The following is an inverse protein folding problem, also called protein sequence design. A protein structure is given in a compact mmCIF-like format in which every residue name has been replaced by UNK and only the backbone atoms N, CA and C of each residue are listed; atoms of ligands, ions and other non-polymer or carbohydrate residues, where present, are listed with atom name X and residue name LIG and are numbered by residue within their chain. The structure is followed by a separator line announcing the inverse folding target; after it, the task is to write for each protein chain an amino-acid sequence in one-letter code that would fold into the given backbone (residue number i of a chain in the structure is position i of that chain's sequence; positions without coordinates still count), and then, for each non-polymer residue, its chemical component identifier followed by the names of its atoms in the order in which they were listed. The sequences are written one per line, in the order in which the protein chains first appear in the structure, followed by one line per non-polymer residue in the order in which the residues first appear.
data_IF_309065941194
#
_entry.id   IF_309065941194
#
_cell.length_a   1.000
_cell.length_b   1.000
_cell.length_c   1.000
_cell.angle_alpha   90.00
_cell.angle_beta   90.00
_cell.angle_gamma   90.00
#
_symmetry.space_group_name_H-M   'P 1'
#
loop_
_entity.id
_entity.type
_entity.pdbx_description
1 polymer ?
#
# COMPACT_ATOMS: atom_id res chain seq x y z
N UNK A 1 16.91 13.55 -24.15
CA UNK A 1 17.04 12.18 -23.87
C UNK A 1 15.40 11.74 -23.29
N UNK A 2 14.56 11.55 -24.17
CA UNK A 2 13.13 11.84 -23.33
C UNK A 2 12.50 9.94 -23.54
N UNK A 3 12.18 9.18 -22.54
CA UNK A 3 12.59 7.75 -22.81
C UNK A 3 10.91 7.20 -22.36
N UNK A 4 10.04 7.90 -23.06
CA UNK A 4 8.52 7.66 -23.57
C UNK A 4 8.32 6.45 -23.85
N UNK A 5 7.75 4.86 -23.46
CA UNK A 5 7.89 3.73 -23.94
C UNK A 5 6.72 3.52 -25.01
N UNK A 6 6.09 4.82 -24.64
CA UNK A 6 4.32 4.33 -25.91
C UNK A 6 5.04 4.78 -27.15
N UNK A 7 6.03 5.27 -27.45
CA UNK A 7 6.12 5.92 -28.85
C UNK A 7 6.98 4.89 -29.46
N UNK A 8 8.12 3.79 -29.04
CA UNK A 8 8.07 2.95 -29.95
C UNK A 8 7.60 2.24 -30.37
N UNK A 9 6.04 1.67 -29.86
CA UNK A 9 5.55 0.95 -30.24
C UNK A 9 4.06 1.33 -31.13
N UNK A 10 4.41 2.61 -31.84
CA UNK A 10 3.59 3.07 -32.69
C UNK A 10 4.14 3.07 -34.03
N UNK A 11 5.37 3.05 -33.95
CA UNK A 11 6.75 2.87 -35.12
C UNK A 11 7.06 1.65 -35.23
N UNK A 12 7.37 0.21 -34.64
CA UNK A 12 7.47 -0.83 -34.87
C UNK A 12 6.18 -1.41 -35.20
N UNK A 13 5.11 -1.03 -34.98
CA UNK A 13 4.25 -1.94 -35.47
C UNK A 13 3.36 -1.07 -36.73
N UNK A 14 3.68 0.17 -37.56
CA UNK A 14 3.77 0.62 -38.55
C UNK A 14 4.88 0.08 -39.40
N UNK A 15 6.28 -0.15 -39.07
CA UNK A 15 6.85 -0.96 -39.92
C UNK A 15 6.67 -2.29 -40.45
N UNK A 16 6.08 -2.97 -39.53
CA UNK A 16 5.39 -4.48 -39.89
C UNK A 16 4.22 -4.64 -40.47
N UNK A 17 3.52 -3.60 -40.93
CA UNK A 17 2.42 -3.48 -41.41
C UNK A 17 2.67 -3.25 -43.38
N UNK A 18 3.94 -2.88 -42.88
CA UNK A 18 4.15 -2.45 -44.83
C UNK A 18 4.50 -3.76 -45.62
N UNK A 19 5.33 -5.05 -45.13
CA UNK A 19 6.08 -5.77 -45.26
C UNK A 19 4.78 -7.27 -45.52
N UNK A 20 3.15 -7.01 -45.31
CA UNK A 20 2.39 -7.92 -45.93
C UNK A 20 2.71 -9.24 -45.10
N UNK A 21 2.10 -9.73 -44.27
CA UNK A 21 1.81 -10.97 -43.41
C UNK A 21 1.73 -12.11 -44.56
N UNK A 22 2.07 -13.16 -44.63
CA UNK A 22 1.98 -14.58 -45.53
C UNK A 22 0.52 -14.86 -44.94
N UNK A 23 -0.46 -15.29 -45.85
CA UNK A 23 -1.78 -16.36 -45.65
C UNK A 23 -1.63 -17.50 -44.57
N UNK A 24 -2.01 -17.30 -43.67
CA UNK A 24 -2.71 -18.31 -42.54
C UNK A 24 -1.65 -18.07 -41.38
N UNK A 25 -1.38 -16.93 -41.47
CA UNK A 25 -1.03 -16.63 -39.93
C UNK A 25 -1.99 -15.38 -39.29
N UNK A 26 -2.63 -15.96 -38.33
CA UNK A 26 -3.95 -14.64 -37.39
C UNK A 26 -2.89 -14.00 -36.19
N UNK A 27 -2.32 -12.79 -36.19
CA UNK A 27 -1.71 -12.37 -35.00
C UNK A 27 -2.95 -11.82 -34.46
N UNK A 28 -2.40 -12.79 -33.04
CA UNK A 28 -3.26 -12.90 -31.80
C UNK A 28 -2.52 -11.65 -30.77
N UNK A 29 -3.34 -10.60 -30.77
CA UNK A 29 -2.68 -9.34 -29.84
C UNK A 29 -2.57 -10.04 -28.78
N UNK A 30 -1.79 -11.09 -28.00
CA UNK A 30 -1.62 -11.89 -26.53
C UNK A 30 -0.36 -11.18 -26.01
N UNK A 31 -0.17 -10.38 -26.02
CA UNK A 31 0.99 -9.68 -25.42
C UNK A 31 1.25 -10.16 -24.10
N UNK A 32 2.04 -10.71 -23.33
CA UNK A 32 2.51 -11.34 -21.34
C UNK A 32 2.18 -9.41 -21.03
N UNK A 33 2.57 -8.25 -22.05
CA UNK A 33 2.57 -7.01 -21.22
C UNK A 33 1.30 -6.39 -21.10
N UNK A 34 0.23 -6.74 -21.68
CA UNK A 34 -1.64 -6.57 -21.63
C UNK A 34 -2.10 -7.32 -20.63
N UNK A 35 -1.70 -8.65 -20.11
CA UNK A 35 -1.42 -9.33 -18.93
C UNK A 35 -1.10 -8.57 -17.41
N UNK A 36 0.50 -8.05 -17.98
CA UNK A 36 1.02 -7.71 -16.70
C UNK A 36 0.30 -6.53 -16.69
N UNK A 37 -0.26 -5.73 -17.39
CA UNK A 37 -1.36 -4.45 -16.88
C UNK A 37 -2.54 -4.69 -16.32
N UNK A 38 -3.12 -5.78 -17.44
CA UNK A 38 -4.27 -5.95 -16.28
C UNK A 38 -4.73 -6.37 -15.34
N UNK A 39 -3.32 -7.53 -14.66
CA UNK A 39 -2.78 -7.78 -13.52
C UNK A 39 -2.94 -6.52 -12.69
N UNK A 40 -1.95 -5.60 -13.05
CA UNK A 40 -2.22 -4.22 -11.69
C UNK A 40 -3.18 -3.60 -11.89
N UNK A 41 -3.71 -3.33 -13.05
CA UNK A 41 -5.69 -2.74 -12.54
C UNK A 41 -6.34 -3.23 -11.42
N UNK A 42 -6.82 -4.92 -11.82
CA UNK A 42 -7.25 -5.75 -10.81
C UNK A 42 -6.22 -6.04 -9.51
N UNK A 43 -5.23 -5.11 -9.44
CA UNK A 43 -4.91 -5.31 -7.68
C UNK A 43 -4.51 -3.50 -7.29
N UNK A 44 -5.05 -2.79 -7.77
CA UNK A 44 -5.35 -1.77 -7.34
C UNK A 44 -6.59 -1.75 -6.96
N UNK A 45 -7.55 -2.75 -7.87
CA UNK A 45 -9.13 -2.83 -7.79
C UNK A 45 -8.93 -3.56 -6.24
N UNK A 46 -8.31 -4.38 -5.77
CA UNK A 46 -8.53 -5.18 -4.77
C UNK A 46 -7.68 -4.38 -3.78
N UNK A 47 -7.12 -3.25 -3.90
CA UNK A 47 -6.19 -2.48 -2.84
C UNK A 47 -7.70 -1.39 -2.17
N UNK A 48 -8.70 -1.00 -3.02
CA UNK A 48 -9.47 -0.01 -3.02
C UNK A 48 -10.83 -0.48 -2.36
N UNK A 49 -10.92 -2.09 -2.72
CA UNK A 49 -11.44 -2.88 -2.02
C UNK A 49 -11.65 -3.34 -0.32
N UNK A 50 -10.14 -3.36 -0.26
CA UNK A 50 -9.36 -3.84 0.83
C UNK A 50 -9.90 -2.54 1.77
N UNK A 51 -9.54 -0.82 1.38
CA UNK A 51 -10.17 0.24 1.40
C UNK A 51 -11.49 0.55 2.21
N UNK A 52 -12.28 -0.07 1.42
CA UNK A 52 -13.32 -0.32 1.43
C UNK A 52 -13.87 -1.32 2.71
N UNK A 53 -13.51 -2.15 2.60
CA UNK A 53 -14.12 -3.14 3.56
C UNK A 53 -13.11 -2.74 4.74
N UNK A 54 -11.97 -2.08 5.08
CA UNK A 54 -11.68 -1.77 6.25
C UNK A 54 -12.40 -0.77 6.71
N UNK A 55 -13.11 0.25 5.52
CA UNK A 55 -13.42 1.33 6.70
C UNK A 55 -15.18 0.84 7.45
N UNK A 56 -16.00 -0.01 6.44
CA UNK A 56 -17.35 -0.87 6.72
C UNK A 56 -16.72 -1.60 8.34
N UNK A 57 -15.84 -2.19 8.32
CA UNK A 57 -15.41 -2.95 9.31
C UNK A 57 -15.21 -1.88 10.89
N UNK A 58 -14.50 -0.73 10.29
CA UNK A 58 -14.41 0.41 11.64
C UNK A 58 -15.67 1.25 11.76
N UNK A 59 -16.39 1.37 11.00
CA UNK A 59 -17.89 2.02 11.23
C UNK A 59 -18.66 1.38 12.21
N UNK A 60 -18.68 0.13 11.83
CA UNK A 60 -19.40 -1.20 12.91
C UNK A 60 -18.40 -1.36 13.97
N UNK A 61 -17.43 -1.59 14.02
CA UNK A 61 -16.33 -1.22 15.54
C UNK A 61 -16.75 -0.26 16.53
N UNK A 62 -16.68 1.41 15.58
CA UNK A 62 -17.03 2.45 16.38
C UNK A 62 -18.21 3.21 16.57
N UNK A 63 -19.08 2.37 15.70
CA UNK A 63 -20.61 2.73 15.97
C UNK A 63 -21.10 3.73 15.20
N UNK A 64 -20.06 4.32 14.50
CA UNK A 64 -19.96 5.91 14.24
C UNK A 64 -19.79 6.05 12.37
N UNK A 65 -19.63 6.58 11.58
CA UNK A 65 -19.11 7.03 10.15
C UNK A 65 -18.03 8.13 10.25
N UNK A 66 -17.93 8.90 10.99
CA UNK A 66 -17.57 9.99 11.29
C UNK A 66 -15.55 9.66 11.97
N UNK A 67 -15.70 8.81 13.10
CA UNK A 67 -14.48 8.21 13.88
C UNK A 67 -13.41 7.51 12.17
N UNK A 68 -13.70 6.54 11.48
CA UNK A 68 -12.93 5.95 10.71
C UNK A 68 -12.65 6.66 9.64
N UNK A 69 -13.80 7.89 9.08
CA UNK A 69 -13.12 9.03 7.93
C UNK A 69 -12.17 9.51 8.67
N UNK A 70 -11.88 9.90 9.92
CA UNK A 70 -11.01 10.99 10.55
C UNK A 70 -9.56 9.71 10.23
N UNK A 71 -9.68 8.48 10.80
CA UNK A 71 -8.71 6.65 10.97
C UNK A 71 -7.93 7.25 9.30
N UNK A 72 -9.11 7.21 8.18
CA UNK A 72 -8.82 7.22 6.66
C UNK A 72 -7.76 8.35 6.53
N UNK A 73 -7.92 9.46 7.27
CA UNK A 73 -6.68 10.57 6.46
C UNK A 73 -5.61 10.01 6.68
N UNK A 74 -5.32 9.34 7.65
CA UNK A 74 -3.56 8.18 8.17
C UNK A 74 -3.29 7.69 6.83
N UNK A 75 -3.85 7.13 6.08
CA UNK A 75 -3.97 6.09 4.65
C UNK A 75 -3.09 6.91 4.02
N UNK A 76 -3.82 7.98 3.38
CA UNK A 76 -2.41 8.43 2.52
C UNK A 76 -0.98 8.97 2.82
N UNK A 77 -1.13 9.18 4.17
CA UNK A 77 0.36 9.57 4.80
C UNK A 77 0.81 8.74 5.10
N UNK A 78 0.35 7.38 5.38
CA UNK A 78 1.47 6.32 5.03
C UNK A 78 1.64 5.76 3.89
N UNK A 79 0.70 5.88 3.10
CA UNK A 79 1.33 5.32 1.51
C UNK A 79 2.35 6.33 1.28
N UNK A 80 2.07 7.60 1.22
CA UNK A 80 3.07 8.93 1.10
C UNK A 80 4.62 8.13 1.44
N UNK A 81 4.48 7.92 2.58
CA UNK A 81 5.81 7.34 3.57
C UNK A 81 6.41 5.96 2.98
N UNK A 82 5.32 4.81 2.80
CA UNK A 82 5.68 3.73 1.83
C UNK A 82 6.11 4.17 0.48
N UNK A 83 5.88 4.90 -0.47
CA UNK A 83 6.35 5.39 -1.55
C UNK A 83 7.62 5.91 -1.09
N UNK A 84 7.78 6.91 -0.33
CA UNK A 84 9.19 7.64 -0.33
C UNK A 84 10.19 6.46 0.33
N UNK A 85 9.67 5.45 0.88
CA UNK A 85 10.50 4.44 1.45
C UNK A 85 11.33 3.41 0.02
N UNK A 86 10.03 3.33 -0.91
CA UNK A 86 10.52 2.41 -2.06
C UNK A 86 11.59 3.34 -2.71
N UNK A 87 11.63 4.70 -2.87
CA UNK A 87 12.14 5.83 -3.44
C UNK A 87 13.82 5.56 -3.00
N UNK A 88 13.73 5.94 -1.64
CA UNK A 88 14.89 5.45 -0.81
C UNK A 88 15.63 4.13 -1.21
N UNK A 89 15.01 3.52 -1.23
CA UNK A 89 15.14 1.55 -1.93
C UNK A 89 15.75 1.66 -2.96
N UNK A 90 15.53 2.22 -3.98
CA UNK A 90 15.08 2.23 -5.48
C UNK A 90 16.90 3.34 -5.75
N UNK A 91 17.30 4.35 -4.78
CA UNK A 91 18.69 4.81 -4.92
C UNK A 91 19.42 3.66 -5.07
N UNK A 92 19.39 2.59 -4.00
CA UNK A 92 20.55 1.57 -3.73
C UNK A 92 20.20 0.23 -4.72
N UNK A 93 19.01 -0.45 -5.34
CA UNK A 93 18.40 -0.98 -5.49
C UNK A 93 17.36 -0.77 -6.74
N UNK A 94 17.19 -1.05 -7.54
CA UNK A 94 15.62 -0.95 -8.21
C UNK A 94 14.63 -2.13 -7.64
N UNK A 95 13.81 -1.41 -6.73
CA UNK A 95 12.74 -2.31 -6.75
C UNK A 95 11.59 -1.49 -8.00
N UNK A 96 10.67 -2.43 -8.27
CA UNK A 96 9.56 -1.87 -9.17
C UNK A 96 8.42 -2.26 -8.66
N UNK A 97 7.25 -1.37 -8.69
CA UNK A 97 6.06 -1.59 -7.89
C UNK A 97 5.52 -2.68 -8.80
N UNK A 98 5.47 -3.68 -7.73
CA UNK A 98 4.92 -5.32 -8.69
C UNK A 98 4.16 -5.85 -7.32
N UNK A 99 3.13 -6.62 -7.48
CA UNK A 99 2.34 -7.46 -7.01
C UNK A 99 2.36 -7.49 -5.46
N UNK A 100 3.78 -7.94 -5.43
CA UNK A 100 4.30 -7.86 -3.66
C UNK A 100 4.63 -6.78 -3.05
N UNK A 101 4.85 -5.68 -3.66
CA UNK A 101 4.78 -4.57 -3.00
C UNK A 101 3.48 -4.03 -2.74
N UNK A 102 2.64 -4.13 -3.79
CA UNK A 102 0.98 -4.04 -3.19
C UNK A 102 0.78 -4.79 -2.01
N UNK A 103 1.08 -5.72 -2.27
CA UNK A 103 0.40 -6.88 -0.51
C UNK A 103 1.69 -5.42 0.42
N UNK A 104 2.99 -5.75 0.27
CA UNK A 104 3.36 -4.80 1.24
C UNK A 104 2.57 -3.19 1.68
N UNK A 105 2.12 -2.63 0.75
CA UNK A 105 0.97 -1.56 0.95
C UNK A 105 -0.14 -1.82 1.87
N UNK A 106 -0.48 -2.95 1.51
CA UNK A 106 -2.08 -3.39 1.89
C UNK A 106 -1.58 -3.89 3.97
N UNK A 107 -0.33 -4.56 4.17
CA UNK A 107 -0.28 -4.79 5.66
C UNK A 107 0.25 -3.28 5.74
N UNK A 108 1.14 -2.28 5.50
CA UNK A 108 0.93 -1.27 6.05
C UNK A 108 -0.19 -0.47 6.35
N UNK A 109 -1.19 -0.20 5.57
CA UNK A 109 -2.46 0.08 5.64
C UNK A 109 -2.74 0.03 7.10
N UNK A 110 -3.06 -1.84 6.86
CA UNK A 110 -3.60 -2.51 8.47
C UNK A 110 -2.66 -1.90 9.36
N UNK A 111 -1.58 -2.19 9.53
CA UNK A 111 -0.40 -1.20 10.61
C UNK A 111 -1.04 0.24 11.28
N UNK A 112 -0.72 0.81 9.99
CA UNK A 112 -1.54 2.54 10.72
C UNK A 112 -2.68 2.49 10.90
N UNK A 113 -4.09 2.18 10.42
CA UNK A 113 -5.15 1.92 10.99
C UNK A 113 -5.50 1.17 12.14
N UNK A 114 -4.39 -0.17 12.47
CA UNK A 114 -4.49 -0.28 13.69
C UNK A 114 -4.80 0.21 14.52
N UNK A 115 -3.28 1.01 14.57
CA UNK A 115 -2.67 2.33 15.77
C UNK A 115 -3.47 3.04 15.75
N UNK A 116 -4.13 3.85 14.73
CA UNK A 116 -5.30 5.08 14.79
C UNK A 116 -6.42 4.41 15.33
N UNK A 117 -7.17 3.22 15.01
CA UNK A 117 -8.25 2.81 15.88
C UNK A 117 -7.82 2.71 17.31
N UNK A 118 -6.69 2.11 17.89
CA UNK A 118 -6.39 1.95 19.49
C UNK A 118 -6.15 2.97 20.31
N UNK A 119 -5.65 4.45 19.32
CA UNK A 119 -5.86 5.88 19.71
C UNK A 119 -7.18 6.29 20.00
N UNK A 120 -8.09 6.11 18.88
CA UNK A 120 -9.11 6.91 18.99
C UNK A 120 -10.42 6.09 20.01
N UNK A 121 -10.45 5.30 19.79
CA UNK A 121 -11.20 4.36 20.79
C UNK A 121 -10.73 4.21 22.54
N UNK A 122 -9.59 4.70 22.88
CA UNK A 122 -8.91 5.03 23.54
C UNK A 122 -10.02 6.18 24.00
N UNK A 123 -9.69 7.58 23.38
CA UNK A 123 -9.95 8.62 23.32
C UNK A 123 -11.82 8.59 23.76
N UNK A 124 -12.48 8.00 22.73
CA UNK A 124 -13.42 7.71 22.86
C UNK A 124 -14.02 7.03 24.53
N UNK A 125 -13.65 5.97 24.83
CA UNK A 125 -14.31 5.77 25.98
C UNK A 125 -13.39 6.66 27.73
N UNK A 126 -12.30 7.83 27.38
CA UNK A 126 -12.22 8.75 28.33
C UNK A 126 -13.64 9.62 28.07
N UNK A 127 -14.10 9.90 27.14
CA UNK A 127 -14.56 11.05 26.71
C UNK A 127 -16.41 10.17 27.23
N UNK A 128 -16.67 9.25 26.92
CA UNK A 128 -18.47 8.61 27.16
C UNK A 128 -17.79 8.32 28.70
N UNK A 129 -16.94 7.01 28.71
CA UNK A 129 -17.13 6.76 30.16
C UNK A 129 -16.51 7.29 31.35
N UNK A 130 -15.32 7.66 31.68
CA UNK A 130 -14.30 8.83 32.13
C UNK A 130 -15.33 10.33 32.36
N UNK A 131 -15.53 10.82 31.49
CA UNK A 131 -16.33 12.13 31.36
C UNK A 131 -15.60 13.21 31.60
N UNK A 132 -14.23 12.64 31.03
CA UNK A 132 -13.38 13.88 30.64
C UNK A 132 -13.39 14.38 29.35
N UNK A 133 -12.63 16.08 29.74
CA UNK A 133 -13.30 17.37 29.00
C UNK A 133 -12.06 16.54 27.16
N UNK A 134 -12.80 16.63 26.17
CA UNK A 134 -11.91 16.08 25.10
C UNK A 134 -10.49 16.33 24.34
N UNK A 135 -9.97 17.53 25.10
CA UNK A 135 -8.48 18.08 25.08
C UNK A 135 -7.11 17.02 26.05
N UNK A 136 -8.28 16.60 27.04
CA UNK A 136 -7.73 15.96 28.15
C UNK A 136 -8.04 14.59 27.98
N UNK A 137 -8.68 13.94 27.64
CA UNK A 137 -8.67 12.98 26.72
C UNK A 137 -7.80 12.77 25.75
N UNK A 138 -7.41 13.65 24.79
CA UNK A 138 -6.64 12.80 23.93
C UNK A 138 -5.32 12.86 24.41
N UNK A 139 -4.87 13.83 25.04
CA UNK A 139 -3.55 13.95 25.41
C UNK A 139 -3.58 12.88 26.52
N UNK A 140 -4.19 12.39 27.22
CA UNK A 140 -4.04 11.22 28.27
C UNK A 140 -4.17 10.17 27.13
N UNK A 141 -5.30 9.58 26.33
CA UNK A 141 -4.92 8.70 25.58
C UNK A 141 -3.63 7.76 24.74
N UNK A 142 -3.16 9.73 24.18
CA UNK A 142 -1.77 9.69 23.55
C UNK A 142 -0.57 9.35 24.32
N UNK A 143 -0.87 9.91 25.61
CA UNK A 143 0.48 9.16 26.99
C UNK A 143 0.43 7.97 26.90
N UNK A 144 -0.41 7.56 26.87
CA UNK A 144 -0.79 6.00 27.31
C UNK A 144 -0.87 4.86 26.00
N UNK A 145 -0.49 5.50 25.33
CA UNK A 145 -0.20 4.89 24.02
C UNK A 145 0.59 5.12 23.19
N UNK A 146 1.47 5.86 23.84
CA UNK A 146 2.57 6.00 23.21
C UNK A 146 3.53 4.72 23.15
N UNK A 147 3.76 4.01 24.21
CA UNK A 147 4.85 3.28 24.60
C UNK A 147 4.37 1.89 24.22
N UNK A 148 3.04 1.47 24.22
CA UNK A 148 2.34 0.39 23.12
C UNK A 148 2.55 0.61 21.73
N UNK A 149 2.48 1.88 21.46
CA UNK A 149 2.54 2.44 19.69
C UNK A 149 3.96 1.99 19.26
N UNK A 150 4.69 2.53 20.03
CA UNK A 150 6.40 2.37 19.55
C UNK A 150 6.64 0.69 19.73
N UNK A 151 6.22 0.12 20.87
CA UNK A 151 6.43 -1.07 20.69
C UNK A 151 6.17 -2.13 19.54
N UNK A 152 4.73 -1.67 19.44
CA UNK A 152 4.37 -2.71 18.20
C UNK A 152 5.11 -1.96 16.66
N UNK A 153 5.29 -1.10 16.84
CA UNK A 153 6.54 -0.20 15.36
C UNK A 153 7.51 -1.02 15.82
N UNK A 154 8.23 -1.12 16.82
CA UNK A 154 9.75 -1.64 16.63
C UNK A 154 9.54 -3.25 15.99
N UNK A 155 8.79 -3.96 17.04
CA UNK A 155 8.73 -5.18 16.41
C UNK A 155 7.93 -5.83 15.43
N UNK A 156 7.35 -4.64 14.38
CA UNK A 156 7.00 -4.62 12.94
C UNK A 156 8.25 -4.42 11.84
N UNK A 157 9.41 -3.60 12.66
CA UNK A 157 10.39 -2.89 11.83
C UNK A 157 11.48 -3.87 12.11
N UNK A 158 11.93 -4.45 13.28
CA UNK A 158 13.12 -5.72 13.52
C UNK A 158 12.20 -7.07 12.53
N UNK A 159 11.14 -7.23 12.49
CA UNK A 159 10.80 -8.67 11.63
C UNK A 159 11.21 -8.21 10.27
N UNK A 160 10.47 -6.82 9.50
CA UNK A 160 11.08 -6.51 8.51
C UNK A 160 12.87 -6.28 7.86
N UNK A 161 13.06 -5.94 8.74
CA UNK A 161 14.45 -5.47 8.37
C UNK A 161 15.32 -6.48 8.03
N UNK A 162 15.43 -7.94 8.49
CA UNK A 162 15.97 -8.84 8.20
C UNK A 162 15.62 -9.07 6.71
N UNK A 163 14.53 -9.11 6.39
CA UNK A 163 13.80 -9.29 5.31
C UNK A 163 14.44 -8.48 3.79
N UNK A 164 14.64 -7.26 4.63
CA UNK A 164 14.60 -6.21 3.33
C UNK A 164 16.79 -6.07 3.15
N UNK A 165 16.80 -6.51 4.30
CA UNK A 165 18.73 -6.53 4.36
C UNK A 165 19.59 -7.46 3.75
N UNK A 166 19.08 -9.05 3.64
CA UNK A 166 19.74 -10.20 3.51
C UNK A 166 19.12 -10.17 1.81
N UNK A 167 20.37 -10.53 1.35
CA UNK A 167 20.43 -10.76 -0.16
C UNK A 167 20.39 -12.56 0.08
N UNK A 168 19.35 -13.25 -0.51
CA UNK A 168 19.50 -14.53 -1.25
C UNK A 168 18.14 -14.96 -2.18
N UNK A 169 18.76 -16.37 -2.30
CA UNK A 169 17.60 -17.00 -3.55
C UNK A 169 16.42 -15.97 -3.21
N UNK A 170 15.60 -15.08 -3.78
CA UNK A 170 14.47 -14.88 -4.03
C UNK A 170 14.28 -13.70 -2.66
N UNK A 171 15.00 -13.15 -2.39
CA UNK A 171 15.46 -12.12 -1.73
C UNK A 171 14.87 -10.30 -2.52
N UNK A 172 14.26 -10.77 -3.84
CA UNK A 172 13.49 -10.18 -4.55
C UNK A 172 12.28 -10.09 -4.24
N UNK A 173 11.54 -11.41 -3.80
CA UNK A 173 10.10 -11.37 -3.17
C UNK A 173 9.96 -10.84 -1.90
N UNK A 174 10.88 -11.17 -0.59
CA UNK A 174 10.56 -10.40 0.20
C UNK A 174 10.65 -9.25 0.33
N UNK A 175 11.66 -8.50 -0.33
CA UNK A 175 12.15 -7.14 -0.03
C UNK A 175 10.67 -6.31 -0.60
N UNK A 176 10.21 -6.70 -1.46
CA UNK A 176 8.67 -6.02 -1.77
C UNK A 176 7.79 -6.22 -0.39
N UNK A 177 8.39 -6.99 0.51
CA UNK A 177 6.96 -7.06 1.62
C UNK A 177 7.54 -6.02 3.00
N UNK A 178 9.01 -5.87 3.11
CA UNK A 178 9.87 -5.58 3.98
C UNK A 178 10.26 -3.78 3.75
#
# INVERSE_FOLDING_TARGET
MNNNPKRHRSDVMATLRQEGLPPGITMGMGGTADTLTKTFDSMVINLLLALVIVYLVMAILLESFVYPFIIMFSVPLATTGGIAGLALLNLINFQALDMLTLLGFVILIGIVVNNAILLVHQNLIHVREENMDVTEAIMEATSNRIRPIFMSTLTSVFCMLPLALFPGSGSELYRGLG
#
